data_IF_473091069341
#
_entry.id   IF_473091069341
#
_cell.length_a   1.000
_cell.length_b   1.000
_cell.length_c   1.000
_cell.angle_alpha   90.00
_cell.angle_beta   90.00
_cell.angle_gamma   90.00
#
_symmetry.space_group_name_H-M   'P 1'
#
loop_
_entity.id
_entity.type
_entity.pdbx_description
1 polymer ?
#
# COMPACT_ATOMS: atom_id res chain seq x y z
N UNK A 1 -0.07 -1.07 25.67
CA UNK A 1 -0.49 0.09 24.88
C UNK A 1 -1.69 0.10 23.67
N UNK A 2 -3.28 0.81 24.09
CA UNK A 2 -4.03 0.53 23.10
C UNK A 2 -4.19 1.54 22.11
N UNK A 3 -4.92 1.45 20.91
CA UNK A 3 -5.17 2.52 19.96
C UNK A 3 -6.71 3.21 20.09
N UNK A 4 -7.25 2.88 20.99
CA UNK A 4 -8.35 3.60 21.25
C UNK A 4 -8.62 5.02 21.31
N UNK A 5 -9.62 5.67 21.21
CA UNK A 5 -9.83 7.14 20.93
C UNK A 5 -9.07 7.64 22.08
N UNK A 6 -8.79 7.25 22.93
CA UNK A 6 -8.55 7.53 24.42
C UNK A 6 -7.14 8.08 24.72
N UNK A 7 -6.11 6.32 23.87
CA UNK A 7 -4.93 6.18 24.02
C UNK A 7 -4.33 5.61 25.30
N UNK A 8 -5.74 4.43 25.56
CA UNK A 8 -4.81 4.22 27.00
C UNK A 8 -3.55 3.22 27.30
N UNK A 9 -3.19 3.24 28.26
CA UNK A 9 -2.30 2.61 29.06
C UNK A 9 -2.59 2.02 29.90
N UNK A 10 -2.90 0.30 29.78
CA UNK A 10 -3.34 -0.39 30.37
C UNK A 10 -2.31 -1.72 31.30
N UNK A 11 -1.84 -2.02 32.53
CA UNK A 11 -0.73 -2.87 32.97
C UNK A 11 -2.29 -3.93 33.34
N UNK A 12 -1.71 -5.06 32.82
CA UNK A 12 -2.91 -6.29 32.90
C UNK A 12 -1.95 -7.20 31.73
N UNK A 13 -3.66 -8.36 31.58
CA UNK A 13 -2.93 -9.33 30.44
C UNK A 13 -4.03 -9.32 29.01
N UNK A 14 -3.50 -9.59 27.97
CA UNK A 14 -4.77 -9.92 26.56
C UNK A 14 -5.02 -11.30 26.67
N UNK A 15 -6.21 -11.62 26.37
CA UNK A 15 -6.57 -12.84 26.67
C UNK A 15 -7.07 -12.80 25.08
N UNK A 16 -6.91 -14.00 24.20
CA UNK A 16 -6.71 -14.15 22.69
C UNK A 16 -8.06 -15.40 22.73
N UNK A 17 -9.04 -15.59 22.20
CA UNK A 17 -9.87 -16.42 21.75
C UNK A 17 -9.96 -16.59 20.45
N UNK A 18 -9.33 -17.85 19.91
CA UNK A 18 -9.52 -18.13 18.36
C UNK A 18 -8.02 -17.38 17.44
N UNK A 19 -9.06 -16.33 17.16
CA UNK A 19 -8.74 -14.80 16.15
C UNK A 19 -8.65 -13.62 16.59
N UNK A 20 -9.28 -13.73 17.88
CA UNK A 20 -9.68 -12.18 18.61
C UNK A 20 -9.27 -12.03 19.64
N UNK A 21 -9.07 -10.67 20.43
CA UNK A 21 -8.91 -10.45 21.19
C UNK A 21 -10.23 -10.58 22.10
N UNK A 22 -10.32 -10.89 23.01
CA UNK A 22 -11.54 -11.52 23.77
C UNK A 22 -11.13 -10.39 25.32
N UNK A 23 -10.42 -10.44 26.02
CA UNK A 23 -10.56 -9.18 27.06
C UNK A 23 -9.18 -8.48 27.00
N UNK A 24 -9.01 -7.70 27.61
CA UNK A 24 -7.57 -6.95 27.98
C UNK A 24 -8.10 -6.44 29.14
N UNK A 25 -6.50 -6.32 30.62
CA UNK A 25 -6.76 -5.58 31.81
C UNK A 25 -6.59 -7.01 32.18
N UNK A 26 -7.18 -6.61 33.34
CA UNK A 26 -7.48 -7.99 34.51
C UNK A 26 -8.10 -9.52 34.06
N UNK A 27 -7.19 -10.56 33.74
CA UNK A 27 -7.63 -11.71 33.15
C UNK A 27 -7.81 -12.39 34.07
N UNK A 28 -9.43 -13.32 34.89
CA UNK A 28 -9.86 -13.79 35.78
C UNK A 28 -9.70 -15.50 35.09
N UNK A 29 -9.26 -15.54 34.06
CA UNK A 29 -9.58 -17.44 33.31
C UNK A 29 -8.50 -18.20 32.93
N UNK A 30 -8.48 -18.95 33.05
CA UNK A 30 -7.80 -20.28 32.70
C UNK A 30 -7.25 -20.17 31.47
N UNK A 31 -6.34 -20.10 30.61
CA UNK A 31 -5.84 -19.80 28.57
C UNK A 31 -4.72 -21.19 28.64
N UNK A 32 -5.10 -21.96 27.35
CA UNK A 32 -4.91 -23.03 26.82
C UNK A 32 -3.12 -23.34 27.00
N UNK A 33 -2.51 -21.42 26.46
CA UNK A 33 -1.30 -21.69 26.57
C UNK A 33 -1.00 -19.93 26.74
N UNK A 34 0.40 -20.03 27.75
CA UNK A 34 0.24 -18.39 28.19
C UNK A 34 1.90 -17.88 28.08
N UNK A 35 1.55 -17.31 27.07
CA UNK A 35 3.07 -16.18 27.12
C UNK A 35 3.10 -15.47 28.11
N UNK A 36 4.54 -15.39 28.99
CA UNK A 36 5.14 -14.56 29.95
C UNK A 36 5.70 -12.78 29.40
N UNK A 37 4.76 -12.30 28.86
CA UNK A 37 5.17 -10.91 28.31
C UNK A 37 5.82 -9.34 29.72
N UNK A 38 6.20 -10.52 30.83
CA UNK A 38 6.44 -8.96 32.19
C UNK A 38 8.02 -8.57 31.38
N UNK A 39 7.59 -7.16 31.43
CA UNK A 39 8.92 -6.08 30.92
C UNK A 39 8.77 -5.86 29.96
N UNK A 40 7.77 -6.58 28.87
CA UNK A 40 7.47 -5.47 27.32
C UNK A 40 6.17 -4.89 27.27
N UNK A 41 6.17 -4.09 26.27
CA UNK A 41 4.70 -3.60 25.61
C UNK A 41 4.26 -4.23 24.58
N UNK A 42 2.92 -4.58 25.00
CA UNK A 42 2.21 -5.08 24.10
C UNK A 42 1.27 -4.28 23.67
N UNK A 43 1.16 -3.97 22.63
CA UNK A 43 0.82 -3.09 21.49
C UNK A 43 -0.03 -3.19 19.93
N UNK A 44 -0.93 -3.06 19.59
CA UNK A 44 -1.65 -3.95 18.12
C UNK A 44 -0.43 -3.23 16.94
N UNK A 45 -0.48 -4.66 15.94
CA UNK A 45 0.80 -4.82 15.58
C UNK A 45 0.91 -3.57 14.18
N UNK A 46 1.94 -3.11 14.10
CA UNK A 46 2.28 -2.18 13.03
C UNK A 46 2.10 -2.00 11.75
N UNK A 47 1.31 -1.45 10.74
CA UNK A 47 0.34 -0.96 9.89
C UNK A 47 1.32 -0.16 8.63
N UNK A 48 2.12 -0.83 7.94
CA UNK A 48 2.87 0.14 6.65
C UNK A 48 1.77 0.40 5.34
N UNK A 49 1.64 1.28 5.78
CA UNK A 49 0.33 2.00 4.48
C UNK A 49 0.97 1.99 3.32
N UNK A 50 2.16 1.73 2.86
CA UNK A 50 2.89 2.04 1.61
C UNK A 50 4.06 1.00 1.70
N UNK A 51 3.70 0.82 0.37
CA UNK A 51 5.05 -0.32 0.08
C UNK A 51 5.25 -0.43 -1.58
N UNK A 52 6.31 -1.31 -1.79
CA UNK A 52 6.70 -2.25 -2.90
C UNK A 52 7.20 -3.49 -2.65
N UNK A 53 6.71 -4.32 -1.97
CA UNK A 53 7.64 -5.38 -1.12
C UNK A 53 8.54 -6.45 -1.78
N UNK A 54 8.28 -6.43 -3.08
CA UNK A 54 8.89 -7.43 -4.07
C UNK A 54 10.31 -6.90 -4.14
N UNK A 55 10.36 -5.22 -3.76
CA UNK A 55 11.64 -4.63 -4.33
C UNK A 55 12.45 -4.83 -2.93
N UNK A 56 12.75 -5.89 -1.91
CA UNK A 56 13.58 -5.89 -0.40
C UNK A 56 14.81 -6.32 -1.31
N UNK A 57 14.80 -7.23 -2.70
CA UNK A 57 15.80 -7.89 -3.36
C UNK A 57 16.52 -6.65 -4.24
N UNK A 58 16.12 -5.32 -4.49
CA UNK A 58 16.86 -4.21 -5.27
C UNK A 58 17.08 -2.99 -4.14
N UNK A 59 17.18 -4.03 -2.86
CA UNK A 59 18.24 -2.61 -1.62
C UNK A 59 19.42 -2.33 -2.50
N UNK A 60 19.85 -1.21 -2.74
CA UNK A 60 21.07 -0.78 -3.05
C UNK A 60 21.42 -0.54 -4.39
N UNK A 61 20.59 -1.13 -5.04
CA UNK A 61 20.76 -0.90 -6.56
C UNK A 61 20.48 0.68 -7.27
N UNK A 62 19.55 1.07 -6.50
CA UNK A 62 19.76 2.69 -7.33
C UNK A 62 19.91 3.51 -6.21
N UNK A 63 21.17 3.68 -5.29
CA UNK A 63 21.18 4.78 -4.26
C UNK A 63 21.87 6.30 -4.76
N UNK A 64 21.60 7.34 -4.40
CA UNK A 64 22.33 8.62 -4.86
C UNK A 64 22.19 9.34 -5.75
N UNK A 65 20.51 8.93 -6.18
CA UNK A 65 19.85 9.17 -7.52
C UNK A 65 18.30 10.22 -7.19
N UNK A 66 17.84 11.13 -7.88
CA UNK A 66 16.85 11.41 -7.92
C UNK A 66 15.72 10.48 -8.42
N UNK A 67 14.52 10.50 -8.58
CA UNK A 67 13.31 9.95 -8.48
C UNK A 67 13.50 9.54 -10.00
N UNK A 68 13.63 10.29 -10.64
CA UNK A 68 13.29 9.60 -12.01
C UNK A 68 14.90 8.98 -12.27
N UNK A 69 15.86 9.23 -12.26
CA UNK A 69 16.94 8.22 -12.26
C UNK A 69 16.55 7.00 -11.37
N UNK A 70 15.92 7.23 -10.41
CA UNK A 70 15.38 6.14 -9.13
C UNK A 70 14.92 5.20 -10.26
N UNK A 71 13.81 5.65 -11.08
CA UNK A 71 12.46 5.32 -11.73
C UNK A 71 12.99 4.45 -13.00
N UNK A 72 14.32 5.29 -14.00
CA UNK A 72 14.66 4.57 -14.66
C UNK A 72 15.85 3.41 -14.79
N UNK A 73 16.77 2.94 -13.29
CA UNK A 73 17.41 2.32 -12.89
C UNK A 73 16.53 0.73 -12.28
N UNK A 74 15.68 0.81 -11.19
CA UNK A 74 14.53 0.14 -11.12
C UNK A 74 13.97 -0.20 -12.03
N UNK A 75 13.16 -0.02 -13.18
CA UNK A 75 12.71 0.07 -14.06
C UNK A 75 13.44 -1.32 -14.59
N UNK A 76 14.37 -0.97 -15.13
CA UNK A 76 15.56 -1.53 -15.95
C UNK A 76 15.76 -3.14 -15.56
N UNK A 77 15.96 -2.66 -13.81
CA UNK A 77 15.84 -4.23 -13.56
C UNK A 77 14.55 -5.17 -13.47
N UNK A 78 13.69 -4.42 -12.81
CA UNK A 78 12.59 -4.86 -12.43
C UNK A 78 11.65 -5.73 -13.32
N UNK A 79 11.87 -5.02 -14.94
CA UNK A 79 11.65 -5.35 -16.08
C UNK A 79 11.96 -6.54 -16.66
N UNK A 80 13.30 -7.47 -15.88
CA UNK A 80 13.84 -9.25 -16.46
C UNK A 80 13.62 -9.41 -15.21
N UNK A 81 12.81 -9.49 -14.12
CA UNK A 81 12.44 -9.91 -12.99
C UNK A 81 11.48 -10.82 -13.52
N UNK A 82 11.57 -12.26 -12.99
CA UNK A 82 10.24 -13.37 -12.95
C UNK A 82 9.93 -13.23 -11.87
N UNK A 83 8.88 -14.50 -12.21
CA UNK A 83 8.20 -14.80 -10.95
C UNK A 83 8.62 -14.96 -9.48
N UNK A 84 9.20 -16.13 -9.75
CA UNK A 84 10.51 -16.52 -8.65
C UNK A 84 10.84 -15.23 -8.03
N UNK A 85 11.76 -14.29 -8.65
CA UNK A 85 12.12 -13.37 -8.59
C UNK A 85 11.78 -12.31 -7.60
N UNK A 86 10.09 -12.21 -8.02
CA UNK A 86 9.14 -11.25 -7.23
C UNK A 86 8.70 -12.10 -5.82
N UNK A 87 8.97 -13.50 -6.16
CA UNK A 87 8.31 -14.42 -4.79
C UNK A 87 9.08 -14.11 -3.70
N UNK A 88 10.36 -14.48 -4.21
CA UNK A 88 12.12 -14.22 -3.53
C UNK A 88 11.94 -13.12 -2.30
N UNK A 89 11.85 -12.18 -3.13
CA UNK A 89 11.34 -10.34 -2.87
C UNK A 89 10.49 -10.30 -1.81
N UNK A 90 9.20 -10.63 -2.04
CA UNK A 90 8.27 -10.80 -1.13
C UNK A 90 8.43 -11.44 0.14
N UNK A 91 8.74 -12.62 -0.12
CA UNK A 91 9.21 -13.24 1.03
C UNK A 91 10.23 -12.57 2.01
N UNK A 92 11.31 -11.87 1.97
CA UNK A 92 12.34 -11.76 2.13
C UNK A 92 11.48 -10.29 3.23
N UNK A 93 10.85 -9.27 2.27
CA UNK A 93 10.05 -8.15 2.63
C UNK A 93 9.23 -8.68 3.73
N UNK A 94 8.24 -9.67 3.17
CA UNK A 94 7.26 -10.21 4.83
C UNK A 94 7.78 -10.05 5.78
N UNK A 95 8.90 -11.40 5.56
CA UNK A 95 9.81 -11.50 6.80
C UNK A 95 10.30 -10.53 7.89
N UNK A 96 10.84 -9.46 7.22
CA UNK A 96 11.58 -8.15 7.81
C UNK A 96 10.61 -7.39 8.39
N UNK A 97 9.54 -7.33 7.83
CA UNK A 97 8.42 -7.07 8.49
C UNK A 97 7.92 -7.41 9.59
N UNK A 98 7.53 -8.11 9.42
CA UNK A 98 6.93 -9.50 10.42
C UNK A 98 8.31 -9.72 11.63
N UNK A 99 8.88 -9.83 11.44
CA UNK A 99 10.57 -9.48 12.37
C UNK A 99 10.51 -8.11 12.77
N UNK A 100 9.95 -7.16 12.52
CA UNK A 100 9.81 -5.50 12.99
C UNK A 100 8.77 -5.46 13.61
N UNK A 101 7.60 -6.26 13.95
CA UNK A 101 6.13 -5.76 14.16
C UNK A 101 5.34 -5.26 13.62
N UNK A 102 5.97 -5.25 12.09
CA UNK A 102 4.52 -5.27 11.39
C UNK A 102 3.60 -6.37 10.89
N UNK A 103 2.31 -6.47 11.41
CA UNK A 103 1.41 -7.18 10.96
C UNK A 103 0.95 -7.21 10.00
N UNK A 104 0.91 -5.71 9.20
CA UNK A 104 -0.67 -5.71 8.30
C UNK A 104 0.29 -4.57 7.24
N UNK A 105 0.46 -4.45 5.84
CA UNK A 105 0.67 -3.79 4.93
C UNK A 105 0.41 -3.31 3.46
N UNK A 106 0.36 -2.66 3.53
CA UNK A 106 -0.65 -1.83 1.74
C UNK A 106 0.89 -1.85 0.59
N UNK A 107 0.56 -2.99 -0.48
CA UNK A 107 1.33 -2.88 -1.65
C UNK A 107 1.02 -2.26 -2.67
N UNK A 108 2.07 -2.01 -3.80
CA UNK A 108 1.39 -1.61 -4.91
C UNK A 108 2.76 -2.21 -5.71
N UNK A 109 2.34 -3.57 -6.91
CA UNK A 109 2.84 -4.07 -7.65
C UNK A 109 2.47 -4.75 -8.77
N UNK A 110 2.90 -5.37 -9.63
CA UNK A 110 2.76 -6.52 -10.59
C UNK A 110 2.76 -7.72 -9.52
N UNK A 111 2.31 -8.66 -10.12
CA UNK A 111 2.01 -10.36 -9.94
C UNK A 111 1.87 -10.74 -8.73
N UNK A 112 0.76 -9.32 -8.11
CA UNK A 112 0.39 -9.80 -6.91
C UNK A 112 -0.17 -10.67 -6.09
N UNK A 113 -0.44 -11.76 -7.57
CA UNK A 113 -0.55 -13.44 -7.54
C UNK A 113 0.22 -14.38 -6.48
N UNK A 114 1.80 -13.60 -7.12
CA UNK A 114 2.95 -14.60 -6.37
C UNK A 114 3.35 -13.54 -4.86
N UNK A 115 3.08 -12.50 -4.89
CA UNK A 115 3.35 -11.51 -3.68
C UNK A 115 2.07 -12.61 -2.60
N UNK A 116 0.67 -12.60 -2.69
CA UNK A 116 -0.22 -12.99 -2.03
C UNK A 116 -0.09 -14.35 -1.39
N UNK A 117 1.27 -14.89 -2.44
CA UNK A 117 1.61 -16.96 -1.40
C UNK A 117 2.34 -16.04 -0.28
N UNK A 118 3.48 -15.57 -0.52
CA UNK A 118 4.58 -14.71 0.13
C UNK A 118 3.96 -14.59 1.78
N UNK A 119 2.89 -13.72 1.28
CA UNK A 119 2.33 -12.87 2.88
C UNK A 119 1.04 -14.00 2.83
N UNK A 120 0.82 -15.12 2.50
CA UNK A 120 0.09 -16.27 3.43
C UNK A 120 0.93 -17.05 4.29
N UNK A 121 1.83 -17.53 3.83
CA UNK A 121 2.97 -18.56 3.85
C UNK A 121 3.62 -17.24 5.36
N UNK A 122 3.62 -16.18 5.39
CA UNK A 122 4.88 -15.63 6.47
C UNK A 122 3.37 -15.71 7.45
N UNK A 123 2.32 -15.07 7.53
CA UNK A 123 1.14 -14.77 8.14
C UNK A 123 1.18 -13.49 8.40
N UNK A 124 1.13 -12.61 7.57
CA UNK A 124 0.81 -11.25 7.82
C UNK A 124 -0.48 -10.68 7.08
N UNK A 125 -0.71 -9.74 7.00
CA UNK A 125 -2.09 -9.11 6.32
C UNK A 125 -1.23 -7.82 5.34
N UNK A 126 -1.87 -8.74 4.15
CA UNK A 126 -1.56 -7.95 2.89
C UNK A 126 -2.78 -6.79 2.16
N UNK A 127 -3.20 -5.95 2.06
CA UNK A 127 -3.86 -5.35 1.47
C UNK A 127 -2.91 -5.34 -0.31
N UNK A 128 -3.09 -5.73 -1.14
CA UNK A 128 -2.59 -6.17 -2.08
C UNK A 128 -2.82 -5.61 -3.29
N UNK A 129 -2.38 -4.03 -4.16
CA UNK A 129 -2.69 -3.31 -5.07
C UNK A 129 -1.97 -3.43 -6.29
N UNK A 130 -3.04 -3.97 -7.30
CA UNK A 130 -2.58 -4.62 -8.82
C UNK A 130 -2.21 -2.98 -9.16
N UNK A 131 -1.01 -2.80 -9.87
CA UNK A 131 -0.59 -1.70 -10.30
C UNK A 131 -1.06 -1.99 -11.92
N UNK A 132 -2.08 -0.55 -12.00
CA UNK A 132 -2.96 -0.14 -13.43
C UNK A 132 -2.22 0.63 -14.09
N UNK A 133 -1.65 0.98 -15.03
CA UNK A 133 -0.96 1.71 -15.99
C UNK A 133 -1.29 1.91 -17.43
N UNK A 134 -1.32 2.81 -18.05
CA UNK A 134 -1.65 2.60 -19.47
C UNK A 134 -0.79 1.65 -20.18
N UNK A 135 -1.30 1.46 -21.97
CA UNK A 135 -0.73 -0.05 -22.00
C UNK A 135 0.48 0.16 -22.37
N UNK A 136 0.50 1.38 -23.16
CA UNK A 136 2.16 1.57 -23.44
C UNK A 136 3.66 1.84 -22.33
N UNK A 137 3.17 1.95 -21.22
CA UNK A 137 3.90 1.97 -19.75
C UNK A 137 3.69 0.87 -19.55
N UNK A 138 3.38 -0.36 -19.27
CA UNK A 138 3.20 -1.50 -18.92
C UNK A 138 4.18 -2.46 -18.98
N UNK A 139 4.85 -3.57 -18.51
CA UNK A 139 5.62 -4.89 -19.00
C UNK A 139 4.86 -5.85 -18.84
N UNK A 140 3.25 -5.35 -18.15
CA UNK A 140 2.75 -7.15 -17.84
C UNK A 140 1.99 -7.40 -19.40
N UNK A 141 2.27 -8.65 -19.26
CA UNK A 141 1.45 -9.42 -19.78
C UNK A 141 -0.53 -9.06 -20.24
N UNK A 142 -1.26 -8.81 -21.14
CA UNK A 142 -2.87 -8.34 -21.30
C UNK A 142 -2.87 -7.25 -20.76
N UNK A 143 -3.69 -6.64 -20.27
CA UNK A 143 -4.66 -5.08 -20.12
C UNK A 143 -4.61 -5.20 -18.72
N UNK A 144 -3.68 -4.38 -17.91
CA UNK A 144 -3.49 -3.98 -16.28
C UNK A 144 -4.89 -4.16 -15.28
N UNK A 145 -5.76 -3.50 -15.93
CA UNK A 145 -6.87 -3.07 -15.68
C UNK A 145 -8.11 -4.86 -15.63
N UNK A 146 -7.88 -5.32 -16.55
CA UNK A 146 -8.32 -6.83 -16.51
C UNK A 146 -7.76 -7.59 -15.57
N UNK A 147 -6.21 -7.84 -15.63
CA UNK A 147 -5.30 -8.63 -14.39
C UNK A 147 -5.80 -8.16 -13.17
N UNK A 148 -5.82 -6.89 -12.47
CA UNK A 148 -6.20 -6.48 -10.92
C UNK A 148 -8.07 -6.70 -11.09
N UNK A 149 -9.19 -6.58 -12.06
CA UNK A 149 -10.25 -7.37 -11.64
C UNK A 149 -9.68 -8.97 -12.10
N UNK A 150 -9.21 -9.93 -12.21
CA UNK A 150 -8.90 -11.04 -11.99
C UNK A 150 -8.49 -11.70 -10.74
N UNK A 151 -7.41 -10.76 -10.55
CA UNK A 151 -6.41 -10.88 -9.19
C UNK A 151 -7.76 -10.67 -7.89
N UNK A 152 -8.70 -9.39 -7.76
CA UNK A 152 -9.31 -9.08 -7.21
C UNK A 152 -10.50 -10.47 -6.98
N UNK A 153 -11.30 -10.99 -7.94
CA UNK A 153 -12.16 -11.78 -7.90
C UNK A 153 -11.33 -12.89 -7.71
N UNK A 154 -10.59 -13.64 -7.94
CA UNK A 154 -9.25 -14.57 -7.48
C UNK A 154 -9.01 -14.90 -5.86
N UNK A 155 -8.90 -13.34 -4.88
CA UNK A 155 -8.67 -13.21 -3.88
C UNK A 155 -9.28 -12.77 -2.71
N UNK A 156 -10.59 -12.26 -3.19
CA UNK A 156 -11.74 -11.38 -2.43
C UNK A 156 -11.75 -12.38 -0.97
N UNK A 157 -12.13 -13.31 -1.01
CA UNK A 157 -12.45 -14.46 0.20
C UNK A 157 -11.38 -14.75 0.68
N UNK A 158 -9.99 -14.59 0.79
CA UNK A 158 -9.04 -14.94 1.37
C UNK A 158 -8.69 -14.31 2.88
N UNK A 159 -8.30 -14.91 3.57
CA UNK A 159 -8.09 -14.21 5.45
C UNK A 159 -7.28 -13.41 5.08
N UNK A 160 -6.20 -13.40 5.01
CA UNK A 160 -5.03 -12.23 5.05
C UNK A 160 -5.09 -11.32 3.49
N UNK A 161 -5.64 -11.57 2.79
CA UNK A 161 -5.58 -10.88 1.22
C UNK A 161 -6.73 -10.10 1.57
N UNK A 162 -6.42 -8.65 1.07
CA UNK A 162 -7.78 -7.78 0.65
C UNK A 162 -6.80 -7.02 -0.54
N UNK A 163 -7.64 -7.72 -1.84
CA UNK A 163 -7.22 -6.88 -3.13
C UNK A 163 -8.17 -5.52 -3.28
N UNK A 164 -6.41 -4.42 -3.69
CA UNK A 164 -7.19 -3.05 -4.33
C UNK A 164 -6.13 -2.81 -5.93
N UNK A 165 -7.50 -2.02 -6.22
CA UNK A 165 -7.18 -1.33 -7.00
C UNK A 165 -5.91 -0.07 -6.91
N UNK A 166 -4.97 -0.29 -7.77
CA UNK A 166 -4.29 0.55 -7.85
C UNK A 166 -3.23 1.50 -9.02
N UNK A 167 -3.57 2.56 -9.16
CA UNK A 167 -3.29 3.33 -10.38
C UNK A 167 -1.97 3.72 -10.22
N UNK A 168 -0.68 3.69 -10.77
CA UNK A 168 0.41 4.03 -10.26
C UNK A 168 0.60 5.17 -9.73
N UNK A 169 -0.36 6.31 -10.69
CA UNK A 169 0.52 7.89 -10.62
C UNK A 169 -0.40 8.55 -12.13
N UNK A 170 -0.26 9.71 -11.95
CA UNK A 170 -0.68 10.67 -13.22
C UNK A 170 -0.32 11.11 -14.39
N UNK A 171 1.26 10.39 -14.01
CA UNK A 171 2.55 10.79 -15.00
C UNK A 171 2.43 9.08 -16.01
N UNK A 172 1.46 7.88 -16.01
CA UNK A 172 1.65 7.05 -16.58
C UNK A 172 0.01 6.31 -16.59
N UNK A 173 -0.70 7.21 -16.06
CA UNK A 173 -2.08 6.73 -16.23
C UNK A 173 -2.80 8.07 -16.87
N UNK A 174 -3.86 7.57 -18.13
CA UNK A 174 -4.92 8.86 -18.63
C UNK A 174 -6.03 8.67 -18.04
N UNK A 175 -7.12 9.48 -17.87
CA UNK A 175 -7.88 9.88 -17.44
C UNK A 175 -8.75 8.69 -17.64
N UNK A 176 -9.00 8.05 -18.72
CA UNK A 176 -9.65 6.88 -18.67
C UNK A 176 -9.23 6.12 -17.56
N UNK A 177 -7.86 5.55 -17.99
CA UNK A 177 -7.13 4.46 -17.29
C UNK A 177 -7.48 4.77 -15.23
N UNK A 178 -7.80 6.18 -15.18
CA UNK A 178 -8.37 6.14 -13.63
C UNK A 178 -9.44 6.60 -13.31
N UNK A 179 -9.87 6.97 -14.38
CA UNK A 179 -11.60 6.47 -14.33
C UNK A 179 -11.56 4.98 -14.25
N UNK A 180 -11.53 4.48 -15.02
CA UNK A 180 -11.77 2.92 -15.23
C UNK A 180 -11.26 2.00 -13.79
N UNK A 181 -9.90 2.46 -13.04
CA UNK A 181 -10.04 2.11 -11.84
C UNK A 181 -10.75 2.74 -10.57
N UNK A 182 -11.39 3.71 -10.83
CA UNK A 182 -12.71 4.25 -10.06
C UNK A 182 -13.55 3.31 -9.88
N UNK A 183 -14.05 2.91 -11.42
CA UNK A 183 -15.67 2.01 -11.46
C UNK A 183 -14.73 0.48 -11.03
N UNK A 184 -13.40 0.07 -10.92
CA UNK A 184 -13.43 -1.17 -10.68
C UNK A 184 -13.61 -1.04 -9.56
N UNK A 185 -12.90 -0.23 -8.56
CA UNK A 185 -12.83 -0.24 -7.30
C UNK A 185 -14.39 -0.09 -6.48
N UNK A 186 -15.11 0.54 -6.92
CA UNK A 186 -16.63 0.75 -6.97
C UNK A 186 -17.57 -0.49 -7.17
N UNK A 187 -17.01 -1.29 -8.47
CA UNK A 187 -18.15 -2.46 -8.90
C UNK A 187 -17.50 -3.56 -7.74
N UNK A 188 -15.97 -3.39 -7.40
CA UNK A 188 -15.54 -4.60 -6.23
C UNK A 188 -15.31 -4.47 -4.86
N UNK A 189 -16.09 -2.91 -4.56
CA UNK A 189 -16.41 -2.81 -3.06
C UNK A 189 -14.59 -2.55 -2.75
N UNK A 190 -13.65 -2.35 -3.01
CA UNK A 190 -12.69 -1.59 -2.93
C UNK A 190 -12.25 -0.46 -2.91
N UNK A 191 -11.26 -0.11 -2.68
CA UNK A 191 -10.54 1.26 -3.10
C UNK A 191 -9.47 1.32 -3.66
N UNK A 192 -8.89 2.62 -4.12
CA UNK A 192 -7.76 2.98 -4.75
C UNK A 192 -6.36 3.34 -3.72
N UNK A 193 -5.44 2.73 -4.63
CA UNK A 193 -4.16 3.47 -4.24
C UNK A 193 -2.90 3.93 -5.13
N UNK A 194 -2.48 5.24 -4.81
CA UNK A 194 -1.96 5.76 -5.83
C UNK A 194 -0.56 6.59 -4.84
N UNK A 195 0.18 6.96 -6.32
CA UNK A 195 1.17 8.13 -5.66
C UNK A 195 0.69 9.19 -6.37
N UNK A 196 0.74 10.16 -5.22
CA UNK A 196 0.29 11.54 -5.81
C UNK A 196 1.27 12.87 -5.47
N UNK A 197 1.92 13.61 -5.87
CA UNK A 197 2.12 15.21 -5.40
C UNK A 197 3.63 14.67 -4.94
N UNK A 198 4.81 13.78 -5.63
CA UNK A 198 5.61 12.97 -4.62
C UNK A 198 6.61 14.15 -4.78
N UNK A 199 7.30 14.35 -6.50
CA UNK A 199 8.03 15.57 -6.35
C UNK A 199 7.50 16.49 -7.17
N UNK A 200 8.17 17.78 -7.20
CA UNK A 200 8.24 18.75 -7.25
C UNK A 200 8.43 19.16 -8.76
N UNK A 201 9.42 18.13 -9.35
CA UNK A 201 9.29 17.94 -10.50
C UNK A 201 7.93 17.39 -11.73
N UNK A 202 7.41 15.95 -10.50
CA UNK A 202 5.99 15.68 -11.35
C UNK A 202 5.13 16.48 -11.14
N UNK A 203 4.99 17.59 -10.31
CA UNK A 203 4.23 18.76 -9.99
C UNK A 203 4.33 19.67 -11.18
N UNK A 204 5.26 20.18 -11.35
CA UNK A 204 5.69 21.37 -12.45
C UNK A 204 5.54 20.91 -13.85
N UNK A 205 6.00 19.80 -14.24
CA UNK A 205 6.17 19.11 -15.53
C UNK A 205 4.54 18.96 -15.61
N UNK A 206 3.51 18.21 -14.85
CA UNK A 206 2.06 17.99 -14.86
C UNK A 206 1.09 19.32 -15.07
N UNK A 207 1.54 20.14 -14.31
CA UNK A 207 1.24 21.19 -14.54
C UNK A 207 1.56 22.40 -15.55
N UNK A 208 2.55 22.04 -16.23
CA UNK A 208 3.12 23.11 -17.39
C UNK A 208 2.61 22.22 -18.86
N UNK A 209 1.95 20.52 -18.75
CA UNK A 209 1.52 19.97 -20.20
C UNK A 209 0.04 19.91 -19.55
N UNK A 210 -0.59 20.63 -18.63
CA UNK A 210 -1.80 20.19 -18.36
C UNK A 210 -2.78 21.56 -17.70
N UNK A 211 -2.19 22.68 -17.41
CA UNK A 211 -2.30 23.70 -17.32
C UNK A 211 -2.98 23.60 -15.30
N UNK A 212 -2.73 22.26 -14.88
CA UNK A 212 -3.37 21.98 -13.46
C UNK A 212 -2.30 21.23 -12.70
N UNK A 213 -2.56 21.28 -11.32
CA UNK A 213 -1.35 20.51 -10.73
C UNK A 213 -2.19 18.68 -10.70
N UNK A 214 -1.08 17.82 -10.29
CA UNK A 214 -1.68 16.60 -10.42
C UNK A 214 -3.67 16.35 -9.29
N UNK A 215 -3.17 16.78 -7.77
CA UNK A 215 -3.98 16.83 -7.34
C UNK A 215 -5.57 17.50 -8.04
N UNK A 216 -5.43 19.03 -7.89
CA UNK A 216 -5.84 19.50 -8.78
C UNK A 216 -7.29 18.64 -9.92
N UNK A 217 -6.37 18.62 -10.63
CA UNK A 217 -6.93 17.34 -11.90
C UNK A 217 -7.78 16.49 -11.33
N UNK A 218 -7.63 15.53 -10.50
CA UNK A 218 -7.47 14.25 -10.00
C UNK A 218 -9.34 14.77 -9.06
N UNK A 219 -8.86 16.05 -8.63
CA UNK A 219 -10.36 16.28 -8.24
C UNK A 219 -11.43 16.95 -8.90
N UNK A 220 -10.84 17.75 -10.26
CA UNK A 220 -11.91 17.97 -11.41
C UNK A 220 -12.48 16.51 -12.45
N UNK A 221 -11.75 15.77 -12.44
CA UNK A 221 -12.35 14.49 -12.80
C UNK A 221 -13.10 13.77 -11.98
N UNK A 222 -13.26 13.91 -10.43
CA UNK A 222 -14.23 13.50 -9.73
C UNK A 222 -13.30 11.56 -9.21
N UNK A 223 -11.89 11.69 -9.46
CA UNK A 223 -11.14 10.10 -9.37
C UNK A 223 -11.18 10.21 -7.68
N UNK A 224 -11.56 11.23 -6.76
CA UNK A 224 -11.21 11.42 -5.03
C UNK A 224 -12.14 10.22 -4.52
N UNK A 225 -12.15 9.40 -3.84
CA UNK A 225 -13.28 8.56 -2.95
C UNK A 225 -12.61 8.48 -1.83
N UNK A 226 -13.81 8.17 -0.60
CA UNK A 226 -13.54 8.05 0.75
C UNK A 226 -13.26 6.35 0.94
N UNK A 227 -12.05 6.67 1.78
CA UNK A 227 -11.26 4.81 1.95
C UNK A 227 -9.85 5.06 1.10
N UNK A 228 -10.07 6.18 -0.24
CA UNK A 228 -8.09 5.94 -0.89
C UNK A 228 -7.40 6.51 -0.04
N UNK A 229 -6.42 5.61 -0.83
CA UNK A 229 -4.81 6.02 -0.29
C UNK A 229 -4.51 6.67 -1.00
N UNK A 230 -3.42 8.04 -0.31
CA UNK A 230 -2.47 8.34 -1.63
C UNK A 230 -1.06 8.07 -1.02
N UNK A 231 -0.25 7.59 -1.54
CA UNK A 231 1.17 7.80 -1.14
C UNK A 231 1.85 9.34 -1.23
N UNK A 232 2.61 9.31 -0.39
CA UNK A 232 3.84 10.54 -0.10
C UNK A 232 2.71 12.04 -0.08
N UNK A 233 2.30 12.82 -1.37
CA UNK A 233 1.78 14.00 -1.01
C UNK A 233 2.25 14.65 -0.68
N UNK A 234 3.63 14.79 -0.54
CA UNK A 234 4.80 15.91 -0.29
C UNK A 234 4.55 17.42 -0.92
N UNK A 235 4.21 17.61 -2.01
CA UNK A 235 3.83 18.54 -3.05
C UNK A 235 2.74 19.02 -2.64
N UNK A 236 2.04 18.48 -1.57
CA UNK A 236 0.54 19.06 -1.64
C UNK A 236 0.37 20.69 -1.03
N UNK A 237 -0.56 21.52 -1.76
CA UNK A 237 -0.94 22.85 -1.36
C UNK A 237 -1.79 22.26 0.08
N UNK A 238 -2.34 23.63 0.85
CA UNK A 238 -3.32 23.64 1.42
C UNK A 238 -4.55 23.44 0.84
N UNK A 239 -4.93 23.91 -0.35
CA UNK A 239 -6.35 23.57 -0.73
C UNK A 239 -6.54 22.73 -1.51
N UNK A 240 -5.13 21.64 -2.03
CA UNK A 240 -5.33 20.40 -2.40
C UNK A 240 -5.83 18.98 -1.11
N UNK A 241 -5.12 19.68 0.23
CA UNK A 241 -5.22 19.03 1.06
C UNK A 241 -6.91 19.06 1.86
N UNK A 242 -7.41 19.99 1.48
CA UNK A 242 -9.13 19.67 2.20
C UNK A 242 -9.57 19.65 0.69
N UNK A 243 -9.27 19.37 -0.39
CA UNK A 243 -10.51 18.45 -1.43
C UNK A 243 -9.73 17.43 -1.02
N UNK A 244 -8.80 16.99 -0.93
CA UNK A 244 -8.76 15.37 -0.65
C UNK A 244 -9.08 14.86 0.64
N UNK A 245 -9.03 16.04 1.73
CA UNK A 245 -10.35 15.64 3.40
C UNK A 245 -11.51 15.86 3.03
N UNK A 246 -12.34 16.55 1.97
CA UNK A 246 -13.70 16.57 1.92
C UNK A 246 -13.72 15.31 1.06
N UNK A 247 -12.77 14.93 0.71
CA UNK A 247 -12.95 13.52 -0.25
C UNK A 247 -13.00 12.26 0.25
N UNK A 248 -12.20 12.16 1.69
CA UNK A 248 -12.13 11.47 2.84
C UNK A 248 -10.81 10.46 2.47
N UNK A 249 -10.14 11.14 1.19
CA UNK A 249 -8.68 10.11 1.07
C UNK A 249 -7.87 10.47 2.15
N UNK A 250 -6.97 9.04 2.80
CA UNK A 250 -5.86 9.17 3.36
C UNK A 250 -4.68 9.34 2.63
N UNK A 251 -3.72 9.99 3.13
CA UNK A 251 -2.16 9.74 2.50
C UNK A 251 -1.42 9.09 3.53
N UNK A 252 -0.58 7.97 2.86
CA UNK A 252 0.58 7.21 3.31
C UNK A 252 1.80 8.49 3.75
N UNK A 253 1.91 8.64 4.61
CA UNK A 253 3.04 9.53 4.66
C UNK A 253 4.76 8.46 4.42
N UNK A 254 5.64 8.70 3.40
CA UNK A 254 6.94 7.99 3.14
C UNK A 254 8.19 8.51 3.64
N UNK A 255 8.79 9.01 4.99
CA UNK A 255 9.32 9.91 5.29
C UNK A 255 10.95 10.15 4.53
N UNK A 256 10.96 8.64 5.17
CA UNK A 256 12.87 7.70 4.55
C UNK A 256 12.75 7.83 2.68
N UNK A 257 11.56 7.59 2.39
CA UNK A 257 11.87 7.87 0.80
C UNK A 257 11.73 9.03 0.45
N UNK A 258 11.24 9.97 1.16
CA UNK A 258 11.00 11.59 0.54
C UNK A 258 11.81 12.46 0.93
N UNK A 259 12.94 11.71 2.09
CA UNK A 259 14.40 12.08 2.13
C UNK A 259 15.35 11.81 1.44
N UNK A 260 15.23 10.85 1.18
CA UNK A 260 16.46 10.00 0.45
C UNK A 260 16.60 10.69 -1.17
#
# INVERSE_FOLDING_TARGET
MTQDANRQILRGDVLIEGDRVAQVGKVDRKADDILDASGCIVMPGLINCHAHVSMALMRSVADDVKLEGFLERTFAVDSKRTAEDVGIGASLGCLEMARTGTTTFLDIYYDQDVIAKSVEEIGIRGYLGWAVLDEQFTTQEGAPIKNCEKFIRDHKERRLITPVVAPQGVYVCSDETLMSSKELAAKTNTFCHFHLSETRYEVYEYQKGKGKRPCDHLADIGFFSKGDVAAHGVWLTINEIRKLAKAGVSVAHCPTSNMK
#
